data_IF_839286337734
#
_entry.id   IF_839286337734
#
_cell.length_a   1.000
_cell.length_b   1.000
_cell.length_c   1.000
_cell.angle_alpha   90.00
_cell.angle_beta   90.00
_cell.angle_gamma   90.00
#
_symmetry.space_group_name_H-M   'P 1'
#
loop_
_entity.id
_entity.type
_entity.pdbx_description
1 polymer ?
#
# COMPACT_ATOMS: atom_id res chain seq x y z
N UNK A 1 -17.64 -9.64 16.80
CA UNK A 1 -16.42 -8.76 16.29
C UNK A 1 -16.23 -8.64 14.78
N UNK A 2 -16.69 -7.51 14.17
CA UNK A 2 -17.00 -7.21 12.38
C UNK A 2 -15.66 -7.25 11.91
N UNK A 3 -15.81 -7.69 10.57
CA UNK A 3 -14.14 -7.79 9.74
C UNK A 3 -13.17 -8.55 10.35
N UNK A 4 -13.46 -9.72 10.74
CA UNK A 4 -12.84 -11.06 10.66
C UNK A 4 -13.13 -12.29 9.41
N UNK A 5 -11.95 -12.43 9.03
CA UNK A 5 -12.08 -13.39 7.85
C UNK A 5 -11.10 -14.45 7.49
N UNK A 6 -11.05 -15.73 7.07
CA UNK A 6 -10.13 -16.81 6.44
C UNK A 6 -9.00 -15.67 5.54
N UNK A 7 -7.72 -15.61 5.92
CA UNK A 7 -6.85 -14.70 4.88
C UNK A 7 -5.67 -15.70 5.33
N UNK A 8 -4.53 -15.94 4.19
CA UNK A 8 -3.91 -17.14 4.04
C UNK A 8 -2.76 -16.31 4.60
N UNK A 9 -2.08 -16.85 5.61
CA UNK A 9 -0.62 -16.27 6.21
C UNK A 9 0.47 -17.28 5.94
N UNK A 10 1.16 -16.79 5.05
CA UNK A 10 2.52 -16.71 4.34
C UNK A 10 3.51 -17.17 5.44
N UNK A 11 3.54 -16.93 6.68
CA UNK A 11 4.34 -17.63 7.71
C UNK A 11 3.42 -19.07 8.17
N UNK A 12 2.68 -19.16 8.78
CA UNK A 12 2.02 -20.72 9.13
C UNK A 12 1.39 -20.98 7.71
N UNK A 13 1.55 -20.96 6.35
CA UNK A 13 1.42 -21.95 5.15
C UNK A 13 -0.12 -22.47 4.71
N UNK A 14 -0.97 -21.69 5.61
CA UNK A 14 -2.54 -21.74 5.56
C UNK A 14 -3.23 -20.68 5.98
N UNK A 15 -4.47 -20.75 5.67
CA UNK A 15 -5.60 -19.38 5.84
C UNK A 15 -6.01 -19.42 7.81
N UNK A 16 -5.80 -18.54 7.82
CA UNK A 16 -5.85 -17.87 9.88
C UNK A 16 -6.99 -17.25 9.18
N UNK A 17 -7.38 -16.99 10.49
CA UNK A 17 -8.97 -16.84 10.73
C UNK A 17 -8.49 -15.03 11.76
N UNK A 18 -8.21 -14.28 11.17
CA UNK A 18 -7.61 -13.06 11.28
C UNK A 18 -8.42 -11.54 10.85
N UNK A 19 -7.62 -10.44 11.53
CA UNK A 19 -7.99 -9.05 10.31
C UNK A 19 -7.34 -8.94 9.35
N UNK A 20 -7.19 -8.51 8.87
CA UNK A 20 -6.44 -8.00 7.49
C UNK A 20 -6.48 -5.92 7.44
N UNK A 21 -4.83 -5.77 7.93
CA UNK A 21 -5.12 -3.96 7.97
C UNK A 21 -3.81 -3.48 6.73
N UNK A 22 -3.92 -2.62 6.16
CA UNK A 22 -2.73 -1.90 5.52
C UNK A 22 -2.20 -0.65 6.55
N UNK A 23 -1.01 -0.88 7.14
CA UNK A 23 -0.67 0.38 7.71
C UNK A 23 0.63 1.18 7.45
N UNK A 24 0.75 2.33 7.85
CA UNK A 24 1.79 3.37 7.57
C UNK A 24 2.71 3.71 9.01
N UNK A 25 3.49 3.57 8.77
CA UNK A 25 4.44 4.01 9.73
C UNK A 25 5.67 4.78 9.33
N UNK A 26 5.88 6.07 10.31
CA UNK A 26 6.36 7.64 9.71
C UNK A 26 8.17 7.14 10.42
N UNK A 27 8.88 7.29 10.01
CA UNK A 27 10.30 7.28 10.50
C UNK A 27 10.70 8.79 9.98
N UNK A 28 11.47 9.44 10.91
CA UNK A 28 11.93 10.95 10.72
C UNK A 28 12.71 11.62 12.27
N UNK A 29 13.86 11.90 12.07
CA UNK A 29 14.93 12.46 12.76
C UNK A 29 15.26 11.53 13.84
N UNK A 30 15.17 10.21 13.69
CA UNK A 30 15.42 8.69 14.68
C UNK A 30 14.39 8.77 15.57
N UNK A 31 12.88 9.67 15.22
CA UNK A 31 11.59 8.93 15.57
C UNK A 31 10.84 7.89 14.71
N UNK A 32 10.49 7.45 15.61
CA UNK A 32 9.86 6.03 14.65
C UNK A 32 7.92 5.65 15.21
N UNK A 33 7.30 5.99 14.65
CA UNK A 33 5.87 6.01 15.19
C UNK A 33 4.61 5.60 13.76
N UNK A 34 3.83 4.68 14.55
CA UNK A 34 2.54 4.45 13.55
C UNK A 34 1.70 5.57 13.55
N UNK A 35 1.21 5.53 12.08
CA UNK A 35 0.79 7.10 11.86
C UNK A 35 -0.50 6.40 11.79
N UNK A 36 -0.93 5.25 11.28
CA UNK A 36 -2.31 5.03 11.15
C UNK A 36 -2.16 3.68 10.37
N UNK A 37 -3.70 3.04 9.90
CA UNK A 37 -4.04 1.67 9.46
C UNK A 37 -4.84 1.88 8.92
N UNK A 38 -5.70 1.05 7.75
CA UNK A 38 -7.02 0.66 7.14
C UNK A 38 -7.02 -0.90 7.25
N UNK A 39 -8.51 -1.09 7.46
CA UNK A 39 -9.10 -2.20 7.62
C UNK A 39 -9.28 -2.96 6.42
N UNK A 40 -8.70 -4.02 5.81
CA UNK A 40 -8.87 -4.86 4.42
C UNK A 40 -10.24 -5.73 4.84
N UNK A 41 -11.20 -5.29 3.96
CA UNK A 41 -12.42 -6.09 3.86
C UNK A 41 -12.33 -6.95 2.30
N UNK A 42 -12.78 -8.35 2.22
CA UNK A 42 -13.02 -9.07 1.23
C UNK A 42 -14.29 -8.52 0.49
N UNK A 43 -13.92 -8.48 -1.07
CA UNK A 43 -15.69 -8.10 -1.50
C UNK A 43 -16.53 -8.52 -1.15
N UNK A 44 -16.44 -9.79 -0.71
CA UNK A 44 -17.81 -10.68 -0.69
C UNK A 44 -18.54 -9.84 1.03
N UNK A 45 -17.81 -9.79 1.68
CA UNK A 45 -17.53 -9.01 2.77
C UNK A 45 -18.68 -7.38 2.71
N UNK A 46 -18.13 -6.70 1.80
CA UNK A 46 -18.25 -5.41 1.50
C UNK A 46 -19.80 -5.62 1.00
N UNK A 47 -19.78 -6.53 -0.35
CA UNK A 47 -21.69 -6.92 -1.06
C UNK A 47 -22.62 -7.07 0.55
N UNK A 48 -22.10 -7.42 1.03
CA UNK A 48 -23.15 -8.17 2.11
C UNK A 48 -23.65 -7.41 3.37
N UNK A 49 -22.63 -6.32 3.32
CA UNK A 49 -22.47 -5.13 4.63
C UNK A 49 -22.87 -3.81 3.59
N UNK A 50 -23.04 -3.83 2.12
CA UNK A 50 -23.43 -2.38 1.72
C UNK A 50 -22.16 -1.60 1.55
N UNK A 51 -21.00 -2.21 1.87
CA UNK A 51 -19.52 -1.46 1.71
C UNK A 51 -18.88 -1.17 0.24
N UNK A 52 -18.42 0.24 0.11
CA UNK A 52 -17.44 -0.17 -1.07
C UNK A 52 -16.29 -0.82 -0.62
N UNK A 53 -15.94 -1.95 -1.73
CA UNK A 53 -14.60 -2.63 -1.68
C UNK A 53 -13.56 -1.74 -2.31
N UNK A 54 -12.34 -1.74 -1.48
CA UNK A 54 -11.08 -1.27 -1.81
C UNK A 54 -10.25 -2.19 -1.61
N UNK A 55 -8.84 -2.26 -2.57
CA UNK A 55 -7.74 -3.10 -2.77
C UNK A 55 -6.82 -2.36 -1.48
N UNK A 56 -6.09 -3.58 -1.21
CA UNK A 56 -5.07 -2.93 -0.22
C UNK A 56 -4.02 -1.91 -1.23
N UNK A 57 -3.99 -1.53 -2.26
CA UNK A 57 -3.18 -0.67 -2.99
C UNK A 57 -4.26 0.65 -2.77
N UNK A 58 -5.70 0.46 -2.59
CA UNK A 58 -6.34 1.35 -2.51
C UNK A 58 -6.40 2.48 -1.44
N UNK A 59 -6.25 1.35 -0.35
CA UNK A 59 -6.04 2.02 0.96
C UNK A 59 -4.25 2.23 1.77
N UNK A 60 -3.15 1.36 0.71
CA UNK A 60 -2.41 2.62 1.08
C UNK A 60 -2.26 3.59 0.15
N UNK A 61 -3.05 4.63 -1.02
CA UNK A 61 -3.20 5.47 -1.36
C UNK A 61 -4.11 6.12 -0.56
N UNK A 62 -4.81 5.91 0.42
CA UNK A 62 -5.70 6.63 1.45
C UNK A 62 -4.45 6.95 2.58
N UNK A 63 -3.89 6.44 2.53
CA UNK A 63 -2.94 6.58 3.49
C UNK A 63 -1.75 7.94 3.38
N UNK A 64 -1.34 7.28 2.15
CA UNK A 64 -0.29 8.60 1.08
C UNK A 64 -0.85 9.90 1.78
N UNK A 65 -2.55 10.00 0.93
CA UNK A 65 -3.13 11.44 0.80
C UNK A 65 -3.35 11.89 2.09
N UNK A 66 -3.44 10.83 3.43
CA UNK A 66 -4.12 11.18 4.54
C UNK A 66 -2.81 12.22 5.25
N UNK A 67 -1.06 11.73 4.69
CA UNK A 67 -0.22 12.14 5.54
C UNK A 67 0.37 13.32 4.62
N UNK A 68 0.03 14.28 5.30
CA UNK A 68 0.45 15.89 5.35
C UNK A 68 2.19 16.19 5.77
N UNK A 69 2.54 16.32 5.29
CA UNK A 69 4.22 16.68 5.66
C UNK A 69 4.35 17.81 5.49
N UNK A 70 5.05 18.31 6.80
CA UNK A 70 5.74 19.74 7.20
C UNK A 70 6.20 20.49 6.00
N UNK A 71 5.76 21.63 5.83
CA UNK A 71 6.55 22.10 4.59
C UNK A 71 8.27 22.22 4.34
N UNK A 72 8.74 21.94 3.43
CA UNK A 72 9.87 21.95 3.28
C UNK A 72 11.17 20.45 3.44
N UNK A 73 10.04 19.73 3.90
CA UNK A 73 10.47 18.15 4.10
C UNK A 73 10.42 17.05 2.89
N UNK A 74 11.46 16.26 2.59
CA UNK A 74 11.33 15.31 1.38
C UNK A 74 11.16 14.31 2.16
N UNK A 75 9.64 13.57 1.87
CA UNK A 75 9.23 12.27 1.81
C UNK A 75 9.32 11.44 0.89
N UNK A 76 9.72 9.90 1.65
CA UNK A 76 10.26 8.95 0.78
C UNK A 76 8.95 7.85 1.24
N UNK A 77 8.35 7.11 0.48
CA UNK A 77 7.56 6.38 0.28
C UNK A 77 7.92 4.99 0.48
N UNK A 78 8.06 4.30 1.14
CA UNK A 78 8.76 2.73 1.14
C UNK A 78 7.71 1.89 1.25
N UNK A 79 7.72 0.75 0.25
CA UNK A 79 6.37 0.12 -0.03
C UNK A 79 7.48 -1.80 -0.27
N UNK A 80 6.51 -2.53 -0.13
CA UNK A 80 6.88 -3.62 -0.87
C UNK A 80 6.64 -3.70 -2.47
N UNK A 81 7.11 -5.03 -3.12
CA UNK A 81 7.33 -5.08 -4.65
C UNK A 81 5.96 -5.07 -4.67
N UNK A 82 5.16 -5.85 -4.04
CA UNK A 82 4.06 -6.34 -4.44
C UNK A 82 2.46 -4.54 -4.53
N UNK A 83 3.71 -3.99 -3.78
CA UNK A 83 2.01 -2.46 -3.75
C UNK A 83 2.72 -1.85 -4.99
N UNK A 84 3.82 -1.92 -5.40
CA UNK A 84 4.95 -1.13 -6.20
C UNK A 84 4.34 -1.14 -7.77
N UNK A 85 3.09 -0.30 -8.70
CA UNK A 85 1.97 -0.09 -9.40
C UNK A 85 1.87 1.56 -9.91
N UNK A 86 1.50 1.85 -11.14
CA UNK A 86 1.64 3.00 -12.00
C UNK A 86 0.33 3.89 -10.80
N UNK A 87 -0.42 3.39 -10.26
CA UNK A 87 -1.21 4.25 -9.27
C UNK A 87 -0.91 4.79 -8.64
N UNK A 88 -0.22 4.02 -7.57
CA UNK A 88 0.65 4.51 -6.68
C UNK A 88 1.75 5.72 -6.40
N UNK A 89 2.86 5.31 -7.86
CA UNK A 89 3.89 5.67 -8.07
C UNK A 89 3.33 7.22 -8.62
N UNK A 90 1.81 7.35 -9.74
CA UNK A 90 1.41 8.84 -9.55
C UNK A 90 0.91 9.53 -8.57
N UNK A 91 0.66 8.47 -7.77
CA UNK A 91 -0.15 9.59 -6.37
C UNK A 91 1.21 10.01 -5.71
N UNK A 92 2.30 9.35 -5.34
CA UNK A 92 3.44 10.20 -4.57
C UNK A 92 3.87 10.89 -5.69
N UNK A 93 4.07 11.00 -6.78
CA UNK A 93 4.34 11.49 -7.22
C UNK A 93 3.41 13.13 -7.29
N UNK A 94 2.02 13.10 -7.96
CA UNK A 94 1.30 14.38 -7.39
C UNK A 94 1.37 15.31 -6.48
N UNK A 95 1.82 14.07 -5.10
CA UNK A 95 2.10 14.86 -3.69
C UNK A 95 3.19 15.61 -3.23
N UNK A 96 4.46 15.38 -4.14
CA UNK A 96 5.92 15.68 -4.56
C UNK A 96 6.53 14.93 -3.91
N UNK A 97 5.92 13.38 -3.37
CA UNK A 97 7.04 12.63 -2.81
C UNK A 97 7.60 11.53 -3.68
N UNK A 98 8.41 11.09 -3.02
CA UNK A 98 9.51 10.49 -3.92
C UNK A 98 9.37 8.60 -3.41
N UNK A 99 8.84 7.84 -4.32
CA UNK A 99 8.30 6.31 -4.19
C UNK A 99 9.87 5.24 -4.39
N UNK A 100 9.92 4.45 -2.90
CA UNK A 100 10.75 3.74 -3.23
C UNK A 100 10.66 2.11 -3.01
N UNK A 101 10.34 1.32 -3.39
CA UNK A 101 9.77 -0.01 -3.77
C UNK A 101 10.33 -1.34 -4.86
N UNK A 102 10.52 -1.93 -4.88
CA UNK A 102 10.83 -3.40 -5.37
C UNK A 102 9.81 -3.46 -6.97
N UNK A 103 10.35 -3.63 -7.62
CA UNK A 103 10.05 -4.46 -9.43
C UNK A 103 10.25 -5.74 -9.48
N UNK A 104 8.72 -6.40 -9.59
CA UNK A 104 8.18 -7.57 -10.07
C UNK A 104 9.10 -7.53 -11.62
N UNK A 105 9.64 -8.84 -11.41
CA UNK A 105 9.95 -9.33 -13.09
C UNK A 105 8.75 -9.30 -14.23
N UNK A 106 7.45 -9.37 -13.51
CA UNK A 106 6.58 -9.62 -14.45
C UNK A 106 5.94 -8.07 -14.63
N UNK A 107 6.26 -7.12 -14.43
CA UNK A 107 6.11 -5.76 -14.54
C UNK A 107 6.91 -5.25 -15.76
N UNK A 108 6.07 -4.66 -16.55
CA UNK A 108 6.23 -3.87 -18.04
C UNK A 108 7.03 -2.47 -17.44
N UNK A 109 8.32 -1.67 -18.15
CA UNK A 109 8.29 -0.24 -17.37
C UNK A 109 8.93 0.04 -18.62
N UNK A 110 8.66 1.65 -19.45
CA UNK A 110 8.93 2.24 -20.31
C UNK A 110 9.66 3.47 -19.43
N UNK A 111 10.82 3.79 -19.28
CA UNK A 111 11.78 4.94 -19.14
C UNK A 111 11.62 5.43 -20.27
N UNK A 112 11.81 6.60 -20.48
CA UNK A 112 11.34 7.50 -21.62
C UNK A 112 10.67 6.86 -22.86
N UNK A 113 9.52 6.13 -22.68
CA UNK A 113 9.18 5.69 -23.65
C UNK A 113 9.80 4.37 -24.47
N UNK A 114 10.86 4.00 -23.72
CA UNK A 114 11.94 2.48 -24.51
C UNK A 114 11.39 1.87 -22.85
N UNK A 115 10.73 0.35 -23.55
CA UNK A 115 10.53 -1.11 -23.28
C UNK A 115 11.74 -1.38 -22.35
N UNK A 116 11.71 -1.69 -21.07
CA UNK A 116 12.74 -2.73 -20.54
C UNK A 116 12.40 -4.26 -19.84
N UNK A 117 12.94 -5.31 -20.00
CA UNK A 117 12.81 -6.17 -19.47
C UNK A 117 13.73 -6.21 -18.38
N UNK A 118 12.67 -6.60 -17.39
CA UNK A 118 13.12 -7.14 -15.95
C UNK A 118 13.50 -8.40 -16.01
N UNK A 119 15.02 -8.16 -15.93
CA UNK A 119 15.73 -9.73 -14.96
C UNK A 119 15.80 -10.59 -13.80
#
# INVERSE_FOLDING_TARGET
MQGLDFHFSHSDGKSVWSHCVVSAHIVSEGYSFAFDFRSYFRDSYCKENGLEFKSKNDLAIELINQYESPSEEQVYVLVDSWYTSKKLIDTCSSKGYHLIGGLRTNRKIYPAGIGIKLS
#
